data_IF_294484366970
#
_entry.id   IF_294484366970
#
_cell.length_a   1.000
_cell.length_b   1.000
_cell.length_c   1.000
_cell.angle_alpha   90.00
_cell.angle_beta   90.00
_cell.angle_gamma   90.00
#
_symmetry.space_group_name_H-M   'P 1'
#
loop_
_entity.id
_entity.type
_entity.pdbx_description
1 polymer ?
#
# COMPACT_ATOMS: atom_id res chain seq x y z
N UNK A 1 -6.85 -0.68 -7.90
CA UNK A 1 -7.57 -0.55 -7.52
C UNK A 1 -8.98 -1.13 -7.70
N UNK A 2 -9.02 -1.39 -8.67
CA UNK A 2 -10.25 -2.20 -9.11
C UNK A 2 -10.67 -3.65 -7.66
N UNK A 3 -9.25 -3.96 -7.98
CA UNK A 3 -9.51 -5.64 -6.80
C UNK A 3 -9.80 -4.93 -5.46
N UNK A 4 -9.40 -4.22 -4.85
CA UNK A 4 -9.34 -3.42 -3.46
C UNK A 4 -10.95 -2.81 -3.00
N UNK A 5 -11.23 -3.08 -4.29
CA UNK A 5 -13.00 -1.81 -4.16
C UNK A 5 -13.50 -3.04 -4.22
N UNK A 6 -13.21 -4.09 -4.65
CA UNK A 6 -14.40 -5.47 -4.98
C UNK A 6 -14.13 -6.45 -3.74
N UNK A 7 -12.99 -6.49 -3.01
CA UNK A 7 -12.50 -7.78 -2.03
C UNK A 7 -11.67 -7.16 -1.12
N UNK A 8 -11.54 -5.77 -1.17
CA UNK A 8 -10.75 -4.92 0.36
C UNK A 8 -12.35 -5.13 1.12
N UNK A 9 -11.32 -4.24 2.30
CA UNK A 9 -12.03 -3.95 3.51
C UNK A 9 -13.52 -3.07 2.93
N UNK A 10 -14.19 -3.06 4.29
CA UNK A 10 -15.69 -2.19 3.21
C UNK A 10 -15.70 -0.48 3.85
N UNK A 11 -14.63 -0.09 4.79
CA UNK A 11 -14.36 1.10 5.16
C UNK A 11 -12.91 1.84 4.74
N UNK A 12 -12.68 0.58 3.40
CA UNK A 12 -11.09 1.27 2.43
C UNK A 12 -11.77 2.06 1.52
N UNK A 13 -11.36 3.62 1.20
CA UNK A 13 -11.51 4.40 0.48
C UNK A 13 -10.43 4.28 -0.38
N UNK A 14 -10.82 3.55 -1.97
CA UNK A 14 -9.54 3.87 -3.07
C UNK A 14 -9.93 4.94 -3.79
N UNK A 15 -8.84 5.56 -3.51
CA UNK A 15 -8.54 6.58 -4.37
C UNK A 15 -9.00 6.84 -6.11
N UNK A 16 -8.39 5.81 -6.59
CA UNK A 16 -8.40 5.76 -8.08
C UNK A 16 -8.40 4.27 -8.42
N UNK A 17 -9.78 4.24 -9.26
CA UNK A 17 -9.66 2.66 -9.78
C UNK A 17 -9.67 2.61 -11.53
N UNK A 18 -9.06 1.64 -12.21
CA UNK A 18 -9.41 1.42 -13.69
C UNK A 18 -10.75 1.96 -14.27
N UNK A 19 -11.85 1.59 -13.69
CA UNK A 19 -13.34 1.75 -14.24
C UNK A 19 -13.50 3.36 -13.98
N UNK A 20 -12.67 4.45 -13.00
CA UNK A 20 -12.78 5.66 -12.63
C UNK A 20 -12.47 6.51 -13.26
N UNK A 21 -11.26 6.32 -14.19
CA UNK A 21 -10.49 7.23 -14.99
C UNK A 21 -11.44 7.46 -15.86
N UNK A 22 -12.42 7.19 -16.78
CA UNK A 22 -13.08 7.58 -17.43
C UNK A 22 -14.27 9.01 -16.85
N UNK A 23 -14.55 8.65 -15.67
CA UNK A 23 -15.46 9.60 -14.93
C UNK A 23 -15.04 10.56 -14.18
N UNK A 24 -13.44 10.76 -14.10
CA UNK A 24 -12.81 11.58 -12.98
C UNK A 24 -12.89 12.77 -13.57
N UNK A 25 -12.31 14.15 -13.16
CA UNK A 25 -12.16 15.43 -13.23
C UNK A 25 -10.47 15.06 -13.80
N UNK A 26 -10.53 15.91 -15.21
CA UNK A 26 -8.96 16.06 -15.34
C UNK A 26 -7.59 16.32 -14.89
N UNK A 27 -7.99 17.27 -14.01
CA UNK A 27 -7.23 17.79 -12.42
C UNK A 27 -7.24 16.39 -11.56
N UNK A 28 -8.13 15.80 -11.12
CA UNK A 28 -7.82 14.36 -10.40
C UNK A 28 -7.02 13.51 -10.85
N UNK A 29 -7.73 13.15 -12.26
CA UNK A 29 -6.67 12.62 -13.05
C UNK A 29 -4.88 12.96 -13.31
N UNK A 30 -4.79 13.96 -13.09
CA UNK A 30 -3.58 14.83 -13.03
C UNK A 30 -3.16 14.59 -12.11
N UNK A 31 -3.23 14.80 -11.01
CA UNK A 31 -2.85 14.55 -9.60
C UNK A 31 -2.67 13.14 -8.99
N UNK A 32 -3.51 12.25 -9.42
CA UNK A 32 -3.16 10.50 -9.05
C UNK A 32 -2.06 10.54 -10.23
N UNK A 33 -1.75 10.87 -11.37
CA UNK A 33 -0.76 10.57 -11.86
C UNK A 33 0.32 10.92 -11.77
N UNK A 34 0.32 12.16 -10.54
CA UNK A 34 1.33 13.07 -10.03
C UNK A 34 2.11 11.85 -8.83
N UNK A 35 1.09 11.95 -8.03
CA UNK A 35 1.48 10.86 -7.04
C UNK A 35 1.91 9.37 -7.59
N UNK A 36 1.55 8.73 -8.39
CA UNK A 36 1.97 7.48 -8.74
C UNK A 36 3.24 7.62 -9.64
N UNK A 37 3.40 8.58 -10.06
CA UNK A 37 5.08 9.12 -10.55
C UNK A 37 6.29 9.69 -9.47
N UNK A 38 5.88 9.68 -8.27
CA UNK A 38 6.36 10.48 -6.99
C UNK A 38 7.13 11.68 -7.96
N UNK A 39 6.18 12.38 -8.87
CA UNK A 39 6.73 13.45 -9.22
C UNK A 39 6.54 14.75 -8.21
N UNK A 40 7.42 15.93 -8.93
CA UNK A 40 7.77 16.84 -7.84
C UNK A 40 6.28 17.54 -7.05
N UNK A 41 6.38 17.61 -5.44
CA UNK A 41 5.10 17.77 -4.84
C UNK A 41 3.94 17.12 -4.64
N UNK A 42 4.26 15.96 -5.43
CA UNK A 42 3.49 14.84 -4.58
C UNK A 42 3.03 14.18 -3.36
N UNK A 43 3.60 14.54 -2.58
CA UNK A 43 3.32 14.93 -1.13
C UNK A 43 2.30 15.81 -0.44
N UNK A 44 2.35 16.69 -1.13
CA UNK A 44 0.92 17.64 -0.61
C UNK A 44 -0.26 17.44 -1.36
N UNK A 45 -0.21 16.55 -3.14
CA UNK A 45 -0.70 16.11 -3.41
C UNK A 45 -2.17 15.42 -2.27
N UNK A 46 -1.12 14.07 -2.09
CA UNK A 46 -1.30 13.03 -1.45
C UNK A 46 -2.24 13.71 -0.03
N UNK A 47 -1.31 14.78 0.69
CA UNK A 47 -2.08 15.07 2.27
C UNK A 47 -3.61 15.94 1.58
N UNK A 48 -3.42 16.64 0.58
CA UNK A 48 -4.89 17.29 -0.21
C UNK A 48 -6.25 16.10 -0.23
N UNK A 49 -5.68 15.13 -0.37
CA UNK A 49 -6.72 13.92 -0.49
C UNK A 49 -6.94 13.05 0.50
N UNK A 50 -5.96 13.39 1.82
CA UNK A 50 -6.09 12.81 3.28
C UNK A 50 -5.61 11.37 3.05
N UNK A 51 -4.63 10.83 1.98
CA UNK A 51 -3.90 9.41 1.73
C UNK A 51 -3.40 9.26 3.02
N UNK A 52 -3.86 8.11 4.01
CA UNK A 52 -3.58 7.69 4.66
C UNK A 52 -2.70 5.87 4.80
N UNK A 53 -2.97 5.32 2.97
CA UNK A 53 -2.37 4.25 3.19
C UNK A 53 -1.93 4.09 1.81
N UNK A 54 -0.08 3.53 1.44
CA UNK A 54 -0.16 3.57 0.49
C UNK A 54 0.94 2.01 0.07
N UNK A 55 -0.46 1.37 -1.42
CA UNK A 55 0.29 -0.05 -1.73
C UNK A 55 0.60 0.44 -2.97
N UNK A 56 2.28 0.03 -3.01
CA UNK A 56 3.01 0.50 -4.61
C UNK A 56 4.28 -0.66 -4.68
N UNK A 57 3.86 -0.89 -5.37
CA UNK A 57 4.23 -2.11 -6.36
C UNK A 57 5.86 -2.03 -6.58
N UNK A 58 6.83 -2.54 -6.07
CA UNK A 58 8.18 -2.50 -6.27
C UNK A 58 8.67 -1.97 -7.59
N UNK A 59 8.27 -2.56 -8.60
CA UNK A 59 9.55 -2.84 -9.70
C UNK A 59 8.68 -1.95 -11.02
N UNK A 60 7.38 -1.98 -10.14
CA UNK A 60 6.19 -0.83 -11.41
C UNK A 60 6.49 0.63 -10.95
N UNK A 61 6.32 1.03 -9.67
CA UNK A 61 6.77 2.09 -9.00
C UNK A 61 7.94 2.74 -8.02
N UNK A 62 9.00 2.21 -8.91
CA UNK A 62 10.41 2.19 -8.16
C UNK A 62 10.37 3.37 -7.33
N UNK A 63 10.27 5.16 -7.90
CA UNK A 63 10.34 6.02 -7.80
C UNK A 63 9.55 6.24 -6.21
N UNK A 64 8.16 5.53 -6.22
CA UNK A 64 7.25 5.70 -4.97
C UNK A 64 7.47 4.78 -4.20
N UNK A 65 7.75 3.66 -4.24
CA UNK A 65 8.09 2.86 -3.05
C UNK A 65 9.41 3.08 -2.34
N UNK A 66 10.15 4.08 -3.72
CA UNK A 66 11.52 4.23 -2.01
C UNK A 66 11.06 5.63 -1.64
N UNK A 67 9.96 6.44 -1.88
CA UNK A 67 10.02 8.11 -1.46
C UNK A 67 9.50 7.16 -0.16
N UNK A 68 7.93 6.81 -0.49
CA UNK A 68 6.91 6.46 1.02
C UNK A 68 7.07 5.85 1.74
N UNK A 69 8.56 4.43 1.85
CA UNK A 69 9.57 4.38 2.76
C UNK A 69 10.13 6.12 3.67
N UNK A 70 10.33 6.75 3.31
CA UNK A 70 11.22 8.09 3.89
C UNK A 70 10.02 9.01 4.40
N UNK A 71 8.94 8.88 3.66
CA UNK A 71 7.50 9.91 4.66
C UNK A 71 7.51 9.73 6.42
N UNK A 72 7.74 10.83 6.21
CA UNK A 72 7.50 10.84 7.91
C UNK A 72 5.97 10.80 8.31
N UNK A 73 5.87 9.87 9.65
CA UNK A 73 4.27 9.47 10.24
C UNK A 73 3.95 8.24 9.74
N UNK A 74 4.79 7.65 8.87
CA UNK A 74 4.15 6.32 7.67
C UNK A 74 5.05 5.90 8.13
N UNK A 75 5.03 4.08 8.26
CA UNK A 75 5.37 3.21 8.90
C UNK A 75 4.93 1.94 7.60
N UNK A 76 6.18 1.31 7.43
CA UNK A 76 5.57 0.13 6.65
C UNK A 76 4.71 -1.15 7.83
N UNK A 77 3.97 -1.70 7.00
CA UNK A 77 2.71 -2.48 7.45
C UNK A 77 2.64 -4.12 7.43
N UNK A 78 3.11 -3.93 5.55
CA UNK A 78 3.28 -5.22 5.21
C UNK A 78 4.33 -5.03 3.87
N UNK A 79 5.41 -5.72 3.66
CA UNK A 79 5.96 -6.02 2.55
C UNK A 79 6.61 -7.82 2.08
N UNK A 80 6.51 -7.56 1.05
CA UNK A 80 6.63 -8.90 0.47
C UNK A 80 7.59 -8.51 -0.87
N UNK A 81 8.02 -9.55 -1.59
CA UNK A 81 8.68 -9.71 -2.73
C UNK A 81 8.06 -8.47 -3.65
N UNK A 82 6.89 -8.51 -4.17
CA UNK A 82 6.03 -7.96 -4.91
C UNK A 82 5.88 -6.57 -4.58
N UNK A 83 5.78 -6.08 -3.14
CA UNK A 83 4.84 -4.60 -3.02
C UNK A 83 5.20 -4.57 -1.52
N UNK A 84 5.08 -3.26 -1.38
CA UNK A 84 5.09 -2.35 0.18
C UNK A 84 3.96 -1.40 0.18
N UNK A 85 3.63 -1.95 1.10
CA UNK A 85 2.24 -1.10 2.09
C UNK A 85 2.70 -0.18 3.04
N UNK A 86 2.80 1.12 2.96
CA UNK A 86 2.79 1.99 4.46
C UNK A 86 1.67 2.68 4.52
N UNK A 87 1.63 2.96 6.05
CA UNK A 87 0.54 3.08 6.30
C UNK A 87 0.55 4.30 7.65
N UNK A 88 -0.49 4.89 7.85
CA UNK A 88 -0.33 6.44 8.85
C UNK A 88 -1.02 6.00 9.57
N UNK A 89 -2.10 4.89 9.45
CA UNK A 89 -3.21 4.61 10.35
C UNK A 89 -2.41 3.71 11.65
N UNK A 90 -3.38 4.18 12.89
CA UNK A 90 -2.89 3.48 14.53
C UNK A 90 -3.48 1.57 13.66
N UNK A 91 -4.68 2.12 13.48
CA UNK A 91 -4.97 0.00 13.87
C UNK A 91 -4.00 -0.76 12.53
N UNK A 92 -3.82 -0.04 11.41
CA UNK A 92 -2.77 -1.28 10.29
C UNK A 92 -1.48 -1.01 10.88
N UNK A 93 -0.98 -0.32 11.98
CA UNK A 93 0.07 -0.55 12.31
C UNK A 93 0.34 -1.00 13.53
N UNK A 94 -0.60 -1.06 14.37
CA UNK A 94 -1.21 -2.15 15.08
C UNK A 94 -1.14 -3.38 14.67
N UNK A 95 -2.09 -3.78 14.05
CA UNK A 95 -2.11 -4.69 13.51
C UNK A 95 -0.68 -6.18 12.84
N UNK A 96 -0.63 -4.87 12.19
CA UNK A 96 1.16 -5.37 11.29
C UNK A 96 2.41 -5.85 12.77
N UNK A 97 2.53 -4.90 13.91
CA UNK A 97 3.34 -5.59 15.08
C UNK A 97 2.71 -6.78 15.83
N UNK A 98 1.05 -6.79 15.40
CA UNK A 98 0.97 -8.21 16.24
C UNK A 98 1.66 -9.46 15.11
N UNK A 99 0.78 -9.00 13.70
CA UNK A 99 1.23 -10.07 13.00
C UNK A 99 2.69 -10.49 12.97
N UNK A 100 3.66 -9.81 12.63
CA UNK A 100 4.89 -10.09 12.80
C UNK A 100 5.49 -10.80 14.02
N UNK A 101 4.74 -10.71 15.29
CA UNK A 101 4.65 -11.69 16.28
C UNK A 101 4.29 -13.04 15.78
N UNK A 102 3.02 -13.18 15.65
CA UNK A 102 2.88 -14.37 15.36
C UNK A 102 3.38 -15.06 14.04
N UNK A 103 4.03 -14.67 12.81
CA UNK A 103 5.11 -15.43 12.18
C UNK A 103 6.17 -15.91 12.27
N UNK A 104 6.49 -14.79 13.66
CA UNK A 104 7.94 -15.47 14.44
C UNK A 104 7.72 -16.25 15.64
N UNK A 105 6.20 -16.77 16.21
CA UNK A 105 6.28 -17.82 16.91
C UNK A 105 5.38 -19.09 16.41
N UNK A 106 4.99 -19.05 15.17
CA UNK A 106 5.63 -20.33 14.33
C UNK A 106 6.54 -21.08 14.27
N UNK A 107 7.09 -22.31 15.28
CA UNK A 107 8.14 -22.79 14.71
C UNK A 107 8.18 -23.65 13.64
N UNK A 108 9.38 -23.68 12.93
CA UNK A 108 9.85 -24.76 12.17
C UNK A 108 9.92 -26.52 12.52
N UNK A 109 8.21 -26.79 12.49
CA UNK A 109 8.33 -27.62 12.36
C UNK A 109 7.24 -28.20 10.92
N UNK A 110 8.13 -27.91 9.69
CA UNK A 110 7.29 -28.76 8.73
C UNK A 110 8.31 -29.54 7.86
N UNK A 111 8.88 -30.60 8.41
CA UNK A 111 9.97 -31.66 8.03
C UNK A 111 9.11 -32.89 8.20
N UNK A 112 7.64 -33.18 7.36
CA UNK A 112 7.54 -34.16 7.56
C UNK A 112 7.31 -35.11 5.86
N UNK A 113 8.88 -35.29 5.59
CA UNK A 113 8.50 -36.62 5.41
C UNK A 113 7.42 -37.39 4.24
N UNK A 114 8.32 -36.81 2.50
CA UNK A 114 7.25 -38.34 1.31
C UNK A 114 8.53 -38.92 1.16
N UNK A 115 9.04 -39.80 1.49
CA UNK A 115 9.41 -40.72 0.45
C UNK A 115 9.18 -42.58 1.68
N UNK A 116 9.09 -43.46 1.00
CA UNK A 116 8.79 -43.29 -1.45
C UNK A 116 7.70 -44.37 -1.69
#
# INVERSE_FOLDING_TARGET
GDWLVWDGPAEMNVFMTTNAVHLTPPQVWRDYLGIARANRGWHAVAEKYAVTTFIVHKEKQVQLARQVRKLKGFKVVYEDDLSVVVSREPELIAAASQSEVQDAEKPADEKQEVQP
#
